data_IF_924149891811
#
_entry.id   IF_924149891811
#
_cell.length_a   1.000
_cell.length_b   1.000
_cell.length_c   1.000
_cell.angle_alpha   90.00
_cell.angle_beta   90.00
_cell.angle_gamma   90.00
#
_symmetry.space_group_name_H-M   'P 1'
#
loop_
_entity.id
_entity.type
_entity.pdbx_description
1 polymer ?
#
# COMPACT_ATOMS: atom_id res chain seq x y z
N UNK A 1 9.64 20.47 13.88
CA UNK A 1 8.08 20.30 13.74
C UNK A 1 7.76 19.43 12.48
N UNK A 2 7.25 18.63 12.67
CA UNK A 2 6.91 17.40 11.39
C UNK A 2 6.46 18.29 10.04
N UNK A 3 6.50 17.64 9.04
CA UNK A 3 5.85 17.53 7.96
C UNK A 3 4.65 17.86 7.42
N UNK A 4 3.68 16.89 8.19
CA UNK A 4 2.35 17.27 8.74
C UNK A 4 1.95 18.78 9.50
N UNK A 5 2.59 18.82 10.32
CA UNK A 5 2.17 19.80 10.94
C UNK A 5 2.91 21.79 10.04
N UNK A 6 3.59 21.92 9.22
CA UNK A 6 4.07 22.60 8.18
C UNK A 6 2.69 22.48 7.18
N UNK A 7 2.81 20.91 6.85
CA UNK A 7 1.07 21.34 5.63
C UNK A 7 -0.45 21.79 6.49
N UNK A 8 -0.38 21.80 7.67
CA UNK A 8 -1.47 22.00 8.68
C UNK A 8 -1.46 23.31 8.14
N UNK A 9 -0.37 24.10 8.50
CA UNK A 9 -0.13 25.22 8.16
C UNK A 9 -0.64 26.29 7.05
N UNK A 10 -0.19 25.40 5.74
CA UNK A 10 -0.22 25.63 4.44
C UNK A 10 -2.01 25.56 4.38
N UNK A 11 -2.50 25.11 4.48
CA UNK A 11 -4.14 24.43 4.64
C UNK A 11 -4.74 25.60 5.41
N UNK A 12 -4.80 26.16 6.73
CA UNK A 12 -5.00 27.12 7.45
C UNK A 12 -4.94 28.31 6.99
N UNK A 13 -3.64 28.82 6.09
CA UNK A 13 -3.41 29.99 5.35
C UNK A 13 -4.67 30.40 4.18
N UNK A 14 -4.85 28.88 3.57
CA UNK A 14 -5.90 29.28 2.65
C UNK A 14 -7.42 29.43 3.05
N UNK A 15 -7.78 29.22 3.71
CA UNK A 15 -9.08 29.51 4.77
C UNK A 15 -9.44 30.91 5.24
N UNK A 16 -10.18 31.55 4.97
CA UNK A 16 -10.38 33.27 5.36
C UNK A 16 -11.47 33.68 6.33
N UNK A 17 -11.85 32.02 6.80
CA UNK A 17 -13.16 32.19 7.83
C UNK A 17 -12.77 31.49 8.53
N UNK A 18 -13.01 32.34 10.19
CA UNK A 18 -12.52 31.38 11.14
C UNK A 18 -13.22 30.57 11.82
N UNK A 19 -14.27 30.25 11.66
CA UNK A 19 -15.41 28.76 11.55
C UNK A 19 -14.44 27.58 10.71
N UNK A 20 -14.20 27.73 9.70
CA UNK A 20 -13.56 26.90 8.85
C UNK A 20 -11.81 26.58 9.32
N UNK A 21 -11.18 27.66 9.84
CA UNK A 21 -10.16 27.50 10.52
C UNK A 21 -10.13 26.62 11.82
N UNK A 22 -11.11 27.18 12.56
CA UNK A 22 -11.55 26.65 13.95
C UNK A 22 -11.50 25.16 13.70
N UNK A 23 -12.54 24.46 12.94
CA UNK A 23 -13.19 23.15 12.03
C UNK A 23 -12.19 22.52 11.93
N UNK A 24 -11.22 22.81 10.59
CA UNK A 24 -10.01 22.11 9.95
C UNK A 24 -8.83 22.34 11.51
N UNK A 25 -8.80 22.94 12.01
CA UNK A 25 -8.01 22.85 13.38
C UNK A 25 -8.02 21.46 14.38
N UNK A 26 -9.41 21.40 14.63
CA UNK A 26 -9.93 20.43 15.49
C UNK A 26 -10.34 19.06 14.58
N UNK A 27 -10.86 18.84 13.46
CA UNK A 27 -10.71 17.70 12.52
C UNK A 27 -9.25 17.20 12.40
N UNK A 28 -8.24 18.21 12.14
CA UNK A 28 -6.57 17.23 12.44
C UNK A 28 -5.96 16.70 13.63
N UNK A 29 -6.32 17.38 14.65
CA UNK A 29 -6.15 16.91 15.80
C UNK A 29 -6.84 15.81 16.72
N UNK A 30 -8.06 15.65 16.09
CA UNK A 30 -8.85 14.18 15.98
C UNK A 30 -8.51 12.99 15.28
N UNK A 31 -8.28 13.51 13.53
CA UNK A 31 -7.03 12.76 13.09
C UNK A 31 -5.92 12.35 13.54
N UNK A 32 -5.55 13.35 13.99
CA UNK A 32 -4.23 12.76 14.79
C UNK A 32 -3.96 11.94 15.97
N UNK A 33 -4.92 12.07 16.95
CA UNK A 33 -5.35 11.22 17.81
C UNK A 33 -5.92 10.19 17.66
N UNK A 34 -6.60 9.71 16.40
CA UNK A 34 -7.56 8.69 16.39
C UNK A 34 -6.25 7.89 15.51
N UNK A 35 -5.08 8.12 14.76
CA UNK A 35 -3.90 7.56 14.07
C UNK A 35 -3.13 6.90 15.77
N UNK A 36 -2.81 7.74 16.50
CA UNK A 36 -2.06 6.86 17.55
C UNK A 36 -2.88 6.01 18.25
N UNK A 37 -4.03 6.20 18.41
CA UNK A 37 -5.08 5.19 19.35
C UNK A 37 -4.88 3.50 18.24
N UNK A 38 -4.83 4.00 17.12
CA UNK A 38 -4.57 2.68 15.98
C UNK A 38 -3.07 2.07 16.14
N UNK A 39 -2.33 2.96 16.52
CA UNK A 39 -0.83 2.58 16.80
C UNK A 39 0.02 3.03 15.63
N UNK A 40 -0.57 4.05 14.69
CA UNK A 40 0.40 4.45 14.05
C UNK A 40 0.43 6.26 13.99
N UNK A 41 1.39 6.80 13.44
CA UNK A 41 1.59 8.42 13.84
C UNK A 41 0.82 8.61 12.30
N UNK A 42 0.47 10.68 11.88
CA UNK A 42 -0.08 10.83 11.29
C UNK A 42 0.74 11.29 9.92
N UNK A 43 1.83 11.24 9.93
CA UNK A 43 3.21 10.76 8.92
C UNK A 43 2.89 9.56 8.37
N UNK A 44 2.77 8.60 9.13
CA UNK A 44 2.43 7.42 8.38
C UNK A 44 1.40 7.43 7.76
N UNK A 45 -0.29 8.03 7.82
CA UNK A 45 -1.04 8.04 7.52
C UNK A 45 -0.66 8.66 5.65
N UNK A 46 -0.46 10.31 6.58
CA UNK A 46 -0.06 11.09 4.93
C UNK A 46 0.87 10.42 3.85
N UNK A 47 2.25 9.78 4.43
CA UNK A 47 3.12 8.45 3.79
C UNK A 47 2.14 7.77 2.97
N UNK A 48 1.40 7.18 3.38
CA UNK A 48 0.75 6.04 2.84
C UNK A 48 -0.36 6.84 1.49
N UNK A 49 -1.15 8.03 2.08
CA UNK A 49 -2.00 8.85 1.22
C UNK A 49 -1.32 9.64 0.43
N UNK A 50 0.03 9.90 0.30
CA UNK A 50 0.70 10.32 -1.12
C UNK A 50 1.17 8.86 -2.39
N UNK A 51 1.49 7.84 -1.52
CA UNK A 51 1.48 6.54 -1.96
C UNK A 51 0.08 6.52 -3.33
N UNK A 52 -0.65 6.48 -2.75
CA UNK A 52 -2.54 6.47 -3.38
C UNK A 52 -2.38 7.73 -4.63
N UNK A 53 -2.40 8.81 -4.05
CA UNK A 53 -1.87 10.19 -4.67
C UNK A 53 -0.89 9.74 -5.77
N UNK A 54 0.14 9.43 -5.35
CA UNK A 54 1.70 9.75 -6.67
C UNK A 54 1.88 8.37 -7.09
N UNK A 55 2.05 8.12 -8.84
CA UNK A 55 2.05 6.77 -9.22
C UNK A 55 3.64 6.77 -9.65
N UNK A 56 4.31 7.60 -8.76
CA UNK A 56 6.12 7.87 -8.78
C UNK A 56 6.84 7.64 -7.48
N UNK A 57 8.02 7.26 -7.29
CA UNK A 57 8.60 7.59 -6.27
C UNK A 57 9.53 8.53 -6.16
N UNK A 58 9.01 9.86 -5.15
CA UNK A 58 10.04 11.34 -5.59
C UNK A 58 10.80 11.33 -4.54
N UNK A 59 11.77 11.97 -4.69
CA UNK A 59 13.09 11.97 -3.86
C UNK A 59 12.23 13.96 -3.03
N UNK A 60 11.32 14.30 -3.44
CA UNK A 60 10.92 15.40 -2.75
C UNK A 60 10.60 15.40 -1.56
N UNK A 61 10.41 16.60 -0.27
CA UNK A 61 9.94 16.58 0.77
C UNK A 61 8.72 16.20 0.67
N UNK A 62 7.64 15.61 2.27
CA UNK A 62 6.88 15.34 2.55
C UNK A 62 5.89 16.19 2.24
N UNK A 63 6.63 17.55 2.71
CA UNK A 63 5.60 18.31 2.79
C UNK A 63 5.25 19.45 1.45
N UNK A 64 6.09 19.15 0.82
CA UNK A 64 6.06 20.04 -0.95
C UNK A 64 5.60 19.27 -1.31
N UNK A 65 5.39 17.53 -1.43
CA UNK A 65 4.48 16.55 -2.24
C UNK A 65 3.21 17.07 -1.87
N UNK A 66 2.93 17.17 -0.38
CA UNK A 66 1.45 17.33 -0.09
C UNK A 66 1.07 18.60 -0.28
N UNK A 67 1.58 19.76 -0.83
CA UNK A 67 1.49 21.17 -1.09
C UNK A 67 1.16 20.95 -2.54
N UNK A 68 2.17 20.16 -3.37
CA UNK A 68 1.65 20.10 -4.78
C UNK A 68 0.23 19.07 -4.89
N UNK A 69 0.32 18.11 -4.40
CA UNK A 69 -1.34 17.46 -4.55
C UNK A 69 -2.29 18.29 -4.27
N UNK A 70 -2.50 19.05 -3.15
CA UNK A 70 -3.29 19.77 -2.99
C UNK A 70 -3.61 20.80 -3.46
N UNK A 71 -2.71 21.62 -4.69
CA UNK A 71 -2.84 22.48 -5.74
C UNK A 71 -3.30 21.54 -6.72
N UNK A 72 -2.79 20.51 -7.26
CA UNK A 72 -3.38 19.42 -8.36
C UNK A 72 -4.61 19.47 -8.48
N UNK A 73 -5.26 19.10 -7.09
CA UNK A 73 -6.57 18.04 -6.42
C UNK A 73 -7.33 19.51 -6.66
N UNK A 74 -7.19 20.51 -6.79
CA UNK A 74 -7.68 21.76 -6.70
C UNK A 74 -9.08 21.67 -5.86
N UNK A 75 -9.54 21.49 -4.86
CA UNK A 75 -9.81 21.17 -3.73
C UNK A 75 -9.45 22.42 -2.42
N UNK A 76 -10.50 22.54 -1.82
CA UNK A 76 -10.97 23.29 -0.59
C UNK A 76 -9.96 22.66 0.62
N UNK A 77 -9.18 23.55 1.25
CA UNK A 77 -8.69 22.82 2.43
C UNK A 77 -9.47 21.60 3.30
N UNK A 78 -10.78 21.83 3.29
CA UNK A 78 -12.07 20.96 3.90
C UNK A 78 -11.70 19.74 3.38
N UNK A 79 -12.51 20.00 2.21
CA UNK A 79 -12.36 18.71 1.00
C UNK A 79 -11.29 17.99 0.66
N UNK A 80 -10.07 18.64 1.09
CA UNK A 80 -8.71 17.86 0.78
C UNK A 80 -8.75 17.14 2.07
N UNK A 81 -9.09 17.54 3.36
CA UNK A 81 -9.07 17.05 4.68
C UNK A 81 -9.95 15.58 4.80
N UNK A 82 -11.44 15.85 3.84
CA UNK A 82 -12.57 14.76 3.75
C UNK A 82 -11.79 13.76 3.17
N UNK A 83 -11.13 13.88 2.22
CA UNK A 83 -10.36 13.01 1.64
C UNK A 83 -9.53 11.80 2.13
N UNK A 84 -8.80 13.08 3.30
CA UNK A 84 -7.83 12.18 4.09
C UNK A 84 -7.84 11.39 4.94
N UNK A 85 -9.56 11.62 5.56
CA UNK A 85 -10.33 11.35 6.34
C UNK A 85 -11.07 9.71 5.89
N UNK A 86 -11.43 9.73 4.47
CA UNK A 86 -11.72 8.72 3.85
C UNK A 86 -10.62 7.42 3.41
N UNK A 87 -9.36 8.35 3.26
CA UNK A 87 -8.63 7.29 3.04
C UNK A 87 -7.83 6.77 4.48
N UNK A 88 -8.15 7.37 5.55
CA UNK A 88 -7.70 6.73 7.00
C UNK A 88 -8.84 5.96 7.24
N UNK A 89 -9.84 5.64 7.14
CA UNK A 89 -10.88 4.85 7.36
C UNK A 89 -11.17 3.48 6.87
N UNK A 90 -10.46 3.68 4.80
CA UNK A 90 -9.99 2.86 4.47
C UNK A 90 -8.93 2.24 5.03
N UNK A 91 -7.61 2.66 5.04
CA UNK A 91 -6.78 2.45 5.88
C UNK A 91 -6.67 1.53 7.24
N UNK A 92 -7.83 2.00 7.67
CA UNK A 92 -8.30 1.49 9.23
C UNK A 92 -8.61 0.03 8.95
N UNK A 93 -9.62 -0.55 8.00
CA UNK A 93 -10.12 -1.01 6.84
C UNK A 93 -8.92 -2.56 7.39
N UNK A 94 -8.60 -1.68 6.19
CA UNK A 94 -7.33 -2.86 5.89
C UNK A 94 -6.19 -3.21 7.07
N UNK A 95 -5.35 -2.67 7.80
CA UNK A 95 -5.66 -3.08 9.34
C UNK A 95 -6.13 -3.61 10.12
N UNK A 96 -7.59 -3.51 10.31
CA UNK A 96 -8.05 -4.65 10.66
C UNK A 96 -8.87 -6.48 10.53
N UNK A 97 -8.36 -6.70 8.84
CA UNK A 97 -8.65 -7.47 8.18
C UNK A 97 -7.87 -8.34 8.39
N UNK A 98 -8.39 -9.16 9.80
CA UNK A 98 -7.71 -10.74 9.90
C UNK A 98 -7.88 -11.80 8.87
N UNK A 99 -7.55 -11.78 7.64
CA UNK A 99 -7.93 -12.77 6.75
C UNK A 99 -6.43 -13.60 6.38
N UNK A 100 -6.48 -14.89 6.13
CA UNK A 100 -5.06 -15.73 5.33
C UNK A 100 -4.00 -14.87 4.79
N UNK A 101 -5.01 -14.01 3.57
CA UNK A 101 -4.02 -13.20 2.84
C UNK A 101 -3.45 -12.33 3.59
N UNK A 102 -3.95 -11.30 4.44
CA UNK A 102 -3.02 -10.30 5.48
C UNK A 102 -2.23 -10.78 6.09
N UNK A 103 -2.44 -12.09 6.41
CA UNK A 103 -0.87 -12.97 7.60
C UNK A 103 -0.10 -12.86 6.54
N UNK A 104 -0.04 -13.59 5.12
CA UNK A 104 0.72 -13.73 4.22
C UNK A 104 1.44 -12.11 3.33
N UNK A 105 0.49 -11.59 3.64
CA UNK A 105 1.19 -10.20 3.26
C UNK A 105 1.77 -9.32 4.66
N UNK A 106 1.62 -9.58 5.63
CA UNK A 106 1.75 -8.93 6.61
C UNK A 106 3.61 -8.90 6.94
N UNK A 107 3.97 -9.69 6.43
CA UNK A 107 5.42 -9.90 6.21
C UNK A 107 6.51 -9.38 5.29
N UNK A 108 5.63 -8.51 4.56
CA UNK A 108 6.18 -7.76 3.78
C UNK A 108 5.89 -6.16 4.00
N UNK A 109 7.15 -5.64 4.59
CA UNK A 109 6.77 -3.83 4.84
C UNK A 109 6.78 -3.16 3.41
N UNK A 110 5.82 -3.71 2.51
CA UNK A 110 5.81 -2.84 1.26
C UNK A 110 4.82 -1.96 1.50
N UNK A 111 4.62 -0.59 1.41
CA UNK A 111 3.72 0.45 1.32
C UNK A 111 2.63 0.51 0.26
N UNK A 112 3.07 0.10 -0.99
CA UNK A 112 2.43 0.14 -1.82
C UNK A 112 1.12 -1.07 -1.74
N UNK A 113 1.25 -1.95 -0.82
CA UNK A 113 0.29 -3.41 -0.92
C UNK A 113 -0.85 -2.85 -0.17
N UNK A 114 -0.80 -2.07 1.12
CA UNK A 114 -1.55 -1.34 2.25
C UNK A 114 -2.57 -0.31 0.91
N UNK A 115 -2.15 0.53 0.24
CA UNK A 115 -2.24 1.02 -0.40
C UNK A 115 -3.16 0.52 -1.68
N UNK A 116 -3.19 -0.45 -2.03
CA UNK A 116 -3.76 -1.11 -3.41
C UNK A 116 -4.73 -1.72 -2.53
N UNK A 117 -5.04 -2.10 -1.34
CA UNK A 117 -6.26 -2.77 -0.79
C UNK A 117 -7.43 -1.81 -0.21
N UNK A 118 -6.46 -0.27 0.36
CA UNK A 118 -6.99 1.23 0.60
C UNK A 118 -7.59 1.72 -0.98
N UNK A 119 -6.94 1.36 -1.97
CA UNK A 119 -7.91 1.87 -2.95
C UNK A 119 -8.57 1.14 -3.41
N UNK A 120 -9.05 -0.37 -3.35
CA UNK A 120 -9.99 -1.36 -3.48
C UNK A 120 -11.31 -0.80 -3.03
N UNK A 121 -10.79 -0.87 -1.42
CA UNK A 121 -12.23 -0.09 -0.86
C UNK A 121 -12.80 1.22 -1.37
N UNK A 122 -11.87 2.22 -1.47
CA UNK A 122 -12.45 3.83 -1.79
C UNK A 122 -12.75 3.81 -3.01
N UNK A 123 -12.80 3.27 -3.62
CA UNK A 123 -13.25 2.61 -5.21
C UNK A 123 -14.45 1.62 -5.62
N UNK A 124 -14.48 0.63 -4.42
CA UNK A 124 -16.19 0.66 -4.00
C UNK A 124 -15.83 -1.26 -4.85
N UNK A 125 -14.76 -1.79 -4.85
CA UNK A 125 -14.78 -3.10 -5.26
C UNK A 125 -15.72 -3.97 -4.50
N UNK A 126 -16.45 -4.76 -4.95
CA UNK A 126 -17.07 -5.93 -4.19
C UNK A 126 -16.54 -6.66 -3.33
N UNK A 127 -16.63 -7.07 -2.36
CA UNK A 127 -16.25 -8.30 -1.56
C UNK A 127 -15.48 -9.33 -2.43
N UNK A 128 -16.17 -9.78 -3.11
CA UNK A 128 -15.54 -10.88 -4.20
C UNK A 128 -14.17 -10.64 -5.45
N UNK A 129 -14.65 -9.48 -5.61
CA UNK A 129 -13.02 -8.30 -6.23
C UNK A 129 -11.56 -8.57 -5.54
N UNK A 130 -12.54 -7.89 -4.39
CA UNK A 130 -11.07 -7.51 -3.26
C UNK A 130 -11.00 -8.79 -2.86
N UNK A 131 -11.03 -9.94 -2.44
CA UNK A 131 -10.53 -11.92 -2.25
C UNK A 131 -10.03 -12.31 -4.09
N UNK A 132 -10.13 -11.58 -4.67
CA UNK A 132 -9.46 -12.31 -6.40
C UNK A 132 -8.62 -11.52 -6.19
N UNK A 133 -8.31 -9.89 -5.97
CA UNK A 133 -7.19 -9.21 -6.03
C UNK A 133 -6.43 -9.80 -4.53
N UNK A 134 -6.56 -9.86 -3.73
CA UNK A 134 -5.43 -10.15 -2.61
C UNK A 134 -4.70 -11.81 -2.78
N UNK A 135 -5.98 -12.63 -3.47
CA UNK A 135 -4.92 -14.02 -3.95
C UNK A 135 -4.26 -13.67 -5.14
N UNK A 136 -4.18 -12.39 -6.04
CA UNK A 136 -3.49 -11.80 -7.56
C UNK A 136 -2.35 -11.74 -6.72
N UNK A 137 -2.52 -10.38 -5.63
CA UNK A 137 -1.22 -10.11 -4.98
C UNK A 137 -0.43 -10.30 -3.94
N UNK A 138 -1.20 -11.80 -3.73
CA UNK A 138 -0.19 -12.69 -2.67
C UNK A 138 0.66 -13.45 -3.22
N UNK A 139 0.34 -13.98 -5.08
CA UNK A 139 1.04 -14.50 -5.64
C UNK A 139 2.05 -13.56 -6.22
N UNK A 140 1.60 -12.62 -7.03
CA UNK A 140 2.71 -11.43 -7.30
C UNK A 140 3.73 -11.30 -6.43
N UNK A 141 3.48 -10.64 -5.10
CA UNK A 141 4.64 -11.06 -3.98
C UNK A 141 5.62 -11.85 -3.88
N UNK A 142 4.79 -13.17 -3.54
CA UNK A 142 5.63 -14.09 -3.29
C UNK A 142 6.20 -14.60 -4.81
N UNK A 143 5.92 -14.46 -5.86
CA UNK A 143 6.87 -15.37 -6.94
C UNK A 143 7.87 -13.89 -6.88
N UNK A 144 7.68 -12.60 -7.20
CA UNK A 144 8.29 -11.51 -7.29
C UNK A 144 9.67 -11.73 -6.30
N UNK A 145 9.75 -11.81 -4.58
CA UNK A 145 10.15 -12.04 -3.90
C UNK A 145 11.23 -13.74 -4.29
N UNK A 146 10.57 -14.83 -4.21
CA UNK A 146 11.43 -15.51 -4.74
C UNK A 146 12.18 -15.77 -5.70
N UNK A 147 11.74 -14.95 -6.82
CA UNK A 147 12.84 -15.03 -8.35
C UNK A 147 13.83 -13.77 -7.87
N UNK A 148 13.79 -13.03 -5.82
CA UNK A 148 14.86 -12.98 -5.86
C UNK A 148 14.75 -11.02 -6.38
N UNK A 149 13.73 -10.50 -6.68
CA UNK A 149 13.26 -9.36 -6.80
C UNK A 149 13.59 -8.47 -5.63
N UNK A 150 13.91 -6.89 -5.89
CA UNK A 150 13.54 -5.74 -5.03
C UNK A 150 12.26 -5.20 -4.67
N UNK A 151 11.83 -4.43 -3.83
CA UNK A 151 10.76 -3.47 -4.13
C UNK A 151 11.03 -2.41 -4.81
N UNK A 152 12.18 -1.69 -5.33
CA UNK A 152 12.14 -0.95 -6.11
C UNK A 152 12.06 -1.93 -7.64
N UNK A 153 12.26 -3.19 -8.19
CA UNK A 153 11.60 -2.97 -9.21
C UNK A 153 10.63 -3.56 -9.46
N UNK A 154 9.64 -3.68 -8.72
CA UNK A 154 8.11 -3.60 -8.98
C UNK A 154 7.40 -2.19 -8.19
N UNK A 155 8.27 -1.59 -8.18
CA UNK A 155 7.32 -0.37 -7.34
C UNK A 155 7.02 0.13 -8.54
N UNK A 156 6.76 0.38 -9.74
CA UNK A 156 6.47 1.16 -11.26
C UNK A 156 4.89 0.25 -11.28
N UNK A 157 5.31 -1.41 -11.21
CA UNK A 157 4.36 -1.85 -11.86
C UNK A 157 3.13 -2.07 -10.62
N UNK A 158 3.39 -1.89 -8.90
CA UNK A 158 2.83 -1.42 -7.99
C UNK A 158 1.80 0.17 -8.18
N UNK A 159 2.66 1.16 -8.89
CA UNK A 159 1.88 2.52 -9.18
C UNK A 159 0.96 2.21 -9.62
N UNK A 160 1.24 1.25 -10.98
CA UNK A 160 0.39 0.54 -12.35
C UNK A 160 -0.77 0.08 -11.51
N UNK A 161 -0.61 -0.89 -10.70
CA UNK A 161 -2.43 -1.32 -9.60
C UNK A 161 -2.89 -0.55 -9.55
N UNK A 162 -1.82 0.77 -8.59
CA UNK A 162 -2.76 1.60 -7.69
C UNK A 162 -3.75 2.11 -8.80
N UNK A 163 -3.32 2.70 -9.92
CA UNK A 163 -4.22 3.79 -11.10
C UNK A 163 -4.98 3.27 -11.56
N UNK A 164 -4.87 1.70 -12.09
CA UNK A 164 -6.04 0.87 -12.28
C UNK A 164 -7.15 0.46 -11.57
N UNK A 165 -7.39 0.73 -10.42
CA UNK A 165 -7.53 0.71 -9.44
C UNK A 165 -8.48 1.70 -8.84
N UNK A 166 -8.14 2.75 -8.75
CA UNK A 166 -8.35 4.16 -8.81
C UNK A 166 -9.75 4.97 -10.14
N UNK A 167 -9.02 3.89 -11.24
CA UNK A 167 -9.99 3.75 -12.75
C UNK A 167 -11.06 2.89 -12.73
N UNK A 168 -11.16 2.24 -11.60
CA UNK A 168 -12.24 0.93 -11.46
C UNK A 168 -11.75 -0.32 -12.83
N UNK A 169 -10.82 -0.41 -12.87
CA UNK A 169 -10.40 -1.63 -13.89
C UNK A 169 -10.83 -2.48 -13.18
N UNK A 170 -11.12 -4.03 -13.54
CA UNK A 170 -11.36 -5.23 -13.75
C UNK A 170 -9.88 -5.68 -12.97
N UNK A 171 -10.56 -6.28 -12.03
CA UNK A 171 -9.44 -7.55 -11.39
C UNK A 171 -8.53 -8.25 -12.38
N UNK A 172 -9.40 -8.76 -13.96
CA UNK A 172 -9.12 -9.43 -14.81
C UNK A 172 -7.23 -8.32 -15.85
N UNK A 173 -7.98 -7.15 -15.57
CA UNK A 173 -6.86 -5.96 -16.33
C UNK A 173 -5.82 -6.01 -15.43
N UNK A 174 -6.11 -5.98 -13.31
CA UNK A 174 -4.95 -5.84 -12.67
C UNK A 174 -3.91 -7.25 -12.65
N UNK A 175 -5.02 -8.04 -13.24
CA UNK A 175 -4.05 -9.60 -13.59
C UNK A 175 -3.26 -9.64 -14.98
N UNK A 176 -3.94 -8.48 -15.66
CA UNK A 176 -2.65 -8.35 -16.86
C UNK A 176 -1.52 -7.34 -16.94
N UNK A 177 -1.50 -6.19 -16.07
CA UNK A 177 -0.44 -5.42 -15.39
C UNK A 177 0.51 -6.79 -14.89
N UNK A 178 0.26 -7.64 -13.90
CA UNK A 178 0.86 -8.40 -13.57
C UNK A 178 1.52 -9.14 -13.78
N UNK A 179 1.13 -9.69 -14.67
CA UNK A 179 1.45 -10.77 -16.00
C UNK A 179 2.41 -10.20 -17.17
N UNK A 180 2.06 -9.01 -17.43
CA UNK A 180 3.03 -8.27 -18.03
C UNK A 180 4.53 -8.20 -17.42
N UNK A 181 4.36 -8.04 -16.16
CA UNK A 181 5.56 -7.28 -15.42
C UNK A 181 6.42 -8.85 -14.89
N UNK A 182 5.51 -10.03 -14.49
CA UNK A 182 6.19 -11.53 -15.01
C UNK A 182 7.58 -11.89 -15.82
N UNK A 183 6.46 -11.45 -17.56
CA UNK A 183 7.49 -11.72 -18.28
C UNK A 183 8.49 -10.30 -18.50
N UNK A 184 8.15 -9.45 -18.41
CA UNK A 184 9.68 -8.43 -18.66
C UNK A 184 11.04 -8.65 -17.33
N UNK A 185 10.09 -9.24 -16.64
CA UNK A 185 11.36 -9.63 -15.51
C UNK A 185 11.77 -11.09 -15.51
N UNK A 186 11.16 -11.57 -16.00
CA UNK A 186 11.06 -12.98 -16.65
C UNK A 186 11.07 -14.05 -14.58
N UNK A 187 10.36 -13.39 -14.44
CA UNK A 187 9.35 -13.88 -12.63
C UNK A 187 9.49 -15.23 -12.72
N UNK A 188 8.75 -15.97 -13.75
CA UNK A 188 8.67 -17.94 -13.80
C UNK A 188 9.66 -18.28 -14.19
N UNK A 189 10.30 -18.25 -14.65
CA UNK A 189 11.88 -19.12 -14.76
C UNK A 189 12.33 -18.80 -13.35
N UNK A 190 12.86 -17.67 -13.25
CA UNK A 190 13.60 -16.73 -11.96
C UNK A 190 12.81 -17.88 -10.63
N UNK A 191 11.53 -17.57 -10.71
CA UNK A 191 11.25 -18.61 -10.07
C UNK A 191 10.83 -19.88 -9.35
N UNK A 192 10.70 -20.75 -10.63
CA UNK A 192 11.58 -22.27 -11.09
C UNK A 192 12.60 -22.62 -10.30
N UNK A 193 13.51 -21.72 -11.09
CA UNK A 193 14.80 -22.17 -11.03
C UNK A 193 15.70 -21.74 -9.11
N UNK A 194 14.85 -20.89 -8.64
CA UNK A 194 15.08 -20.57 -7.39
C UNK A 194 14.29 -21.77 -6.06
N UNK A 195 13.64 -22.22 -6.77
CA UNK A 195 13.07 -23.45 -5.95
C UNK A 195 13.35 -24.78 -5.90
N UNK A 196 14.15 -24.55 -7.21
CA UNK A 196 15.07 -25.88 -6.78
C UNK A 196 16.06 -25.73 -5.98
N UNK A 197 16.52 -24.60 -5.51
CA UNK A 197 17.57 -24.36 -4.76
C UNK A 197 17.33 -24.71 -3.32
N UNK A 198 17.85 -26.05 -2.71
CA UNK A 198 17.01 -26.77 -1.16
C UNK A 198 18.05 -25.55 -0.06
N UNK A 199 19.25 -24.94 -0.71
CA UNK A 199 19.13 -23.90 0.73
C UNK A 199 18.14 -22.36 0.62
N UNK A 200 17.23 -22.26 -0.72
CA UNK A 200 16.98 -21.38 -0.89
C UNK A 200 16.16 -20.38 0.57
N UNK A 201 15.28 -21.29 1.36
CA UNK A 201 15.11 -20.67 2.86
C UNK A 201 16.11 -20.69 3.77
N UNK A 202 16.83 -21.42 3.20
CA UNK A 202 18.46 -21.08 4.23
C UNK A 202 19.06 -19.44 4.15
N UNK A 203 19.42 -19.17 2.55
CA UNK A 203 19.51 -18.05 2.85
C UNK A 203 18.88 -17.02 2.87
N UNK A 204 17.71 -16.95 3.04
CA UNK A 204 16.43 -15.82 3.54
C UNK A 204 16.39 -15.94 5.24
N UNK A 205 17.05 -16.85 5.82
CA UNK A 205 16.96 -17.03 7.13
C UNK A 205 17.93 -16.17 7.12
N UNK A 206 19.06 -16.25 7.00
CA UNK A 206 20.88 -15.71 7.39
C UNK A 206 21.18 -14.24 6.62
N UNK A 207 19.84 -13.41 5.52
CA UNK A 207 20.04 -11.99 5.18
C UNK A 207 19.27 -11.00 6.05
N UNK A 208 19.60 -11.78 7.18
CA UNK A 208 19.16 -10.58 8.42
C UNK A 208 18.00 -9.62 8.17
N UNK A 209 16.73 -10.22 8.86
CA UNK A 209 15.28 -9.52 9.77
C UNK A 209 14.55 -10.42 9.84
N UNK A 210 14.52 -10.68 11.84
CA UNK A 210 13.88 -11.34 12.26
C UNK A 210 12.35 -11.73 12.14
N UNK A 211 11.66 -10.88 11.59
CA UNK A 211 10.53 -11.06 10.96
C UNK A 211 10.31 -12.47 9.70
N UNK A 212 11.17 -12.89 9.39
CA UNK A 212 11.34 -13.73 8.38
C UNK A 212 11.53 -15.00 8.54
N UNK A 213 12.23 -15.50 10.21
CA UNK A 213 11.78 -16.62 10.84
C UNK A 213 10.66 -17.63 10.70
N UNK A 214 9.73 -16.64 11.04
CA UNK A 214 8.13 -17.05 11.40
C UNK A 214 7.60 -17.77 9.87
N UNK A 215 8.06 -17.40 8.95
CA UNK A 215 7.36 -17.28 7.89
C UNK A 215 7.46 -18.86 7.31
N UNK A 216 8.53 -18.98 7.33
CA UNK A 216 9.51 -20.74 6.10
C UNK A 216 9.20 -21.51 7.37
N UNK A 217 8.56 -21.85 8.81
CA UNK A 217 8.54 -23.02 8.93
C UNK A 217 6.83 -23.32 9.06
N UNK A 218 6.04 -22.02 8.87
CA UNK A 218 4.83 -22.57 8.48
C UNK A 218 4.24 -21.93 6.71
N UNK A 219 5.00 -21.87 6.19
CA UNK A 219 4.92 -21.64 4.55
C UNK A 219 4.79 -23.04 3.45
N UNK A 220 6.14 -23.61 4.26
CA UNK A 220 5.89 -24.60 3.33
C UNK A 220 5.00 -25.69 3.59
N UNK A 221 4.32 -25.44 4.25
CA UNK A 221 3.13 -26.46 4.53
C UNK A 221 1.74 -26.25 3.88
N UNK A 222 1.70 -24.90 3.76
CA UNK A 222 0.74 -23.94 3.32
C UNK A 222 0.66 -23.54 1.79
N UNK A 223 1.73 -23.32 1.58
CA UNK A 223 1.93 -22.74 -0.19
C UNK A 223 1.38 -23.95 -1.33
N UNK A 224 2.35 -25.44 -0.58
CA UNK A 224 1.91 -26.74 -1.32
C UNK A 224 0.16 -26.71 -2.13
N UNK A 225 -0.40 -26.43 -1.80
CA UNK A 225 -1.93 -26.44 -1.63
C UNK A 225 -2.24 -25.01 -2.64
N UNK A 226 -1.40 -23.85 -2.47
CA UNK A 226 -1.71 -22.69 -3.28
C UNK A 226 -1.25 -22.87 -4.62
N UNK A 227 -0.12 -23.32 -4.75
CA UNK A 227 0.80 -23.65 -6.20
C UNK A 227 0.16 -24.99 -7.01
N UNK A 228 0.01 -26.08 -6.56
CA UNK A 228 -1.02 -26.92 -7.23
C UNK A 228 -2.40 -27.46 -8.04
N UNK A 229 -3.39 -26.26 -8.04
CA UNK A 229 -4.33 -26.12 -8.27
C UNK A 229 -4.45 -25.50 -9.83
N UNK A 230 -3.65 -26.15 -10.76
CA UNK A 230 -3.89 -26.44 -12.82
C UNK A 230 -3.40 -25.04 -13.03
#
# INVERSE_FOLDING_TARGET
MNATDIFKGELLKKLTEEKEREELATRWEDLRQKCLDNGFTMEILFSQYLVYLESKTSKEKMEKMLVTWFKKLNKTPLEYLDGVEDFYNAYCEVLEMQDRHAYLLSYKNDDHLCVMLCASLLHRYSESEIETLKELLVKFYYQDWVAGQTKTTRSQTCCNIINALKEKKSVENIASIVKKYFKDKNITQRFKENLQDSNLYAKFYFDGKSAKKKFMAQTHSHFSGIFHER
#
